data_IF_042887474850
#
_entry.id   IF_042887474850
#
_cell.length_a   1.000
_cell.length_b   1.000
_cell.length_c   1.000
_cell.angle_alpha   90.00
_cell.angle_beta   90.00
_cell.angle_gamma   90.00
#
_symmetry.space_group_name_H-M   'P 1'
#
loop_
_entity.id
_entity.type
_entity.pdbx_description
1 polymer ?
#
# COMPACT_ATOMS: atom_id res chain seq x y z
N UNK A 1 12.91 17.77 -35.17
CA UNK A 1 13.65 17.85 -33.69
C UNK A 1 13.13 17.63 -32.23
N UNK A 2 12.61 16.75 -32.39
CA UNK A 2 11.55 16.20 -31.35
C UNK A 2 12.25 14.77 -30.55
N UNK A 3 13.41 14.22 -31.32
CA UNK A 3 14.43 13.11 -30.86
C UNK A 3 15.41 13.79 -29.54
N UNK A 4 15.91 15.14 -29.82
CA UNK A 4 16.40 15.95 -28.30
C UNK A 4 15.76 15.78 -27.15
N UNK A 5 14.73 15.71 -27.26
CA UNK A 5 14.19 16.08 -26.17
C UNK A 5 13.45 14.68 -25.41
N UNK A 6 13.45 13.50 -25.87
CA UNK A 6 13.31 12.28 -25.52
C UNK A 6 14.59 11.31 -24.59
N UNK A 7 15.73 12.28 -25.13
CA UNK A 7 16.51 11.55 -24.39
C UNK A 7 16.87 11.39 -23.41
N UNK A 8 16.70 12.98 -22.68
CA UNK A 8 16.85 13.42 -21.04
C UNK A 8 15.44 12.58 -20.51
N UNK A 9 14.44 12.61 -20.87
CA UNK A 9 13.47 11.98 -19.88
C UNK A 9 13.46 10.73 -19.91
N UNK A 10 14.07 9.84 -21.23
CA UNK A 10 14.05 8.58 -20.77
C UNK A 10 15.33 8.41 -20.02
N UNK A 11 16.12 9.19 -19.74
CA UNK A 11 17.37 8.99 -18.99
C UNK A 11 16.88 9.06 -17.43
N UNK A 12 16.28 10.41 -17.31
CA UNK A 12 15.82 10.82 -15.99
C UNK A 12 14.67 9.48 -15.52
N UNK A 13 14.17 9.00 -16.36
CA UNK A 13 13.03 7.89 -15.60
C UNK A 13 13.69 6.91 -15.40
N UNK A 14 14.85 6.19 -16.24
CA UNK A 14 15.91 4.92 -15.82
C UNK A 14 16.87 5.17 -14.81
N UNK A 15 16.95 6.99 -14.16
CA UNK A 15 18.20 6.84 -13.29
C UNK A 15 16.66 7.10 -11.95
N UNK A 16 15.58 7.89 -12.14
CA UNK A 16 14.74 7.71 -10.74
C UNK A 16 14.05 5.54 -10.64
N UNK A 17 14.23 4.99 -11.72
CA UNK A 17 13.60 4.18 -11.57
C UNK A 17 15.21 3.15 -10.84
N UNK A 18 15.89 3.35 -11.08
CA UNK A 18 17.08 2.88 -10.48
C UNK A 18 17.10 3.10 -9.17
N UNK A 19 17.08 4.50 -9.37
CA UNK A 19 16.61 4.77 -7.18
C UNK A 19 15.66 4.63 -6.49
N UNK A 20 14.49 3.98 -7.34
CA UNK A 20 12.87 3.08 -6.85
C UNK A 20 13.76 1.68 -6.28
N UNK A 21 14.65 1.28 -7.03
CA UNK A 21 14.93 -0.27 -6.63
C UNK A 21 15.60 -0.46 -5.70
N UNK A 22 16.59 1.14 -5.51
CA UNK A 22 17.21 0.68 -4.45
C UNK A 22 16.55 1.14 -2.89
N UNK A 23 15.95 1.60 -2.76
CA UNK A 23 14.60 2.14 -2.12
C UNK A 23 13.98 0.83 -1.54
N UNK A 24 13.57 0.37 -2.66
CA UNK A 24 12.35 -0.97 -2.35
C UNK A 24 13.36 -2.06 -1.54
N UNK A 25 14.91 -1.95 -1.90
CA UNK A 25 15.65 -2.99 -0.82
C UNK A 25 15.70 -2.71 0.56
N UNK A 26 16.17 -1.39 0.66
CA UNK A 26 16.79 -0.48 1.53
C UNK A 26 15.34 -0.91 2.23
N UNK A 27 14.42 -0.78 2.43
CA UNK A 27 13.11 -0.49 2.78
C UNK A 27 12.04 -1.63 3.42
N UNK A 28 13.30 -2.69 2.53
CA UNK A 28 12.34 -4.33 2.76
C UNK A 28 10.94 -3.96 2.41
N UNK A 29 10.40 -3.70 1.01
CA UNK A 29 9.02 -3.58 0.60
C UNK A 29 8.58 -5.00 -0.23
N UNK A 30 10.01 -5.81 0.07
CA UNK A 30 9.70 -6.94 -0.03
C UNK A 30 8.51 -7.58 0.84
N UNK A 31 7.61 -7.99 -0.21
CA UNK A 31 6.08 -9.35 1.01
C UNK A 31 7.09 -9.70 1.95
N UNK A 32 6.48 -9.53 3.22
CA UNK A 32 6.82 -10.75 4.19
C UNK A 32 6.44 -12.33 3.86
N UNK A 33 7.01 -13.22 4.60
CA UNK A 33 6.69 -14.17 4.24
C UNK A 33 5.43 -15.30 5.20
N UNK A 34 5.03 -15.60 4.72
CA UNK A 34 3.88 -16.55 5.87
C UNK A 34 3.92 -16.49 7.34
N UNK A 35 5.21 -16.87 7.59
CA UNK A 35 5.52 -16.87 9.14
C UNK A 35 5.70 -15.41 9.56
N UNK A 36 5.76 -14.22 9.50
CA UNK A 36 6.05 -13.17 9.93
C UNK A 36 4.55 -12.54 9.51
N UNK A 37 3.49 -12.72 8.70
CA UNK A 37 2.14 -12.34 8.83
C UNK A 37 1.40 -13.46 9.73
N UNK A 38 1.71 -14.88 10.00
CA UNK A 38 1.26 -15.08 11.15
C UNK A 38 1.80 -14.44 12.78
N UNK A 39 2.65 -14.34 12.72
CA UNK A 39 3.41 -13.77 13.88
C UNK A 39 2.82 -12.52 14.48
N UNK A 40 2.83 -11.90 13.73
CA UNK A 40 1.73 -10.57 13.25
C UNK A 40 0.93 -10.28 13.61
N UNK A 41 -0.41 -11.45 13.83
CA UNK A 41 -1.59 -11.56 13.42
C UNK A 41 -2.06 -12.09 14.86
N UNK A 42 -1.06 -13.04 15.39
CA UNK A 42 -1.03 -13.32 16.89
C UNK A 42 -1.04 -12.21 18.08
N UNK A 43 -0.12 -11.41 17.49
CA UNK A 43 0.71 -10.32 18.39
C UNK A 43 -0.68 -9.42 18.37
N UNK A 44 -1.27 -8.88 17.54
CA UNK A 44 -2.21 -8.41 16.99
C UNK A 44 -3.40 -8.92 18.24
N UNK A 45 -3.38 -9.81 18.15
CA UNK A 45 -4.64 -10.89 18.33
C UNK A 45 -4.43 -10.94 20.23
N UNK A 46 -3.34 -11.21 20.52
CA UNK A 46 -2.98 -11.34 21.88
C UNK A 46 -2.65 -9.76 22.33
N UNK A 47 -2.78 -8.52 21.99
CA UNK A 47 -2.65 -7.19 22.14
C UNK A 47 -4.17 -6.61 22.37
N UNK A 48 -5.00 -6.89 21.74
CA UNK A 48 -6.28 -6.86 21.55
C UNK A 48 -7.07 -7.40 22.57
N UNK A 49 -7.02 -8.78 22.79
CA UNK A 49 -7.99 -9.55 23.71
C UNK A 49 -7.26 -9.05 25.00
N UNK A 50 -6.68 -8.28 25.52
CA UNK A 50 -5.94 -7.55 26.62
C UNK A 50 -6.80 -6.33 27.48
N UNK A 51 -7.70 -6.36 27.86
CA UNK A 51 -8.01 -5.11 28.40
C UNK A 51 -7.20 -3.90 29.29
N UNK A 52 -6.12 -4.58 29.84
CA UNK A 52 -4.59 -3.61 30.38
C UNK A 52 -4.05 -3.14 29.14
N UNK A 53 -3.57 -3.81 28.24
CA UNK A 53 -3.14 -3.05 26.70
C UNK A 53 -4.21 -2.49 26.19
N UNK A 54 -5.20 -2.54 26.05
CA UNK A 54 -6.16 -1.39 25.57
C UNK A 54 -6.60 -0.26 26.42
N UNK A 55 -6.54 -0.04 27.58
CA UNK A 55 -6.68 1.31 28.60
C UNK A 55 -4.91 1.54 28.13
N UNK A 56 -3.93 1.14 28.23
CA UNK A 56 -2.92 1.64 27.89
C UNK A 56 -2.86 2.22 26.39
N UNK A 57 -3.28 1.70 25.58
CA UNK A 57 -3.13 2.26 24.13
C UNK A 57 -4.38 3.14 23.95
N UNK A 58 -5.40 3.62 24.52
CA UNK A 58 -6.18 4.93 24.70
C UNK A 58 -5.36 5.81 25.41
N UNK A 59 -4.59 5.46 26.60
CA UNK A 59 -3.96 6.61 27.57
C UNK A 59 -2.73 7.17 26.85
N UNK A 60 -2.40 6.60 25.69
CA UNK A 60 -1.01 6.26 25.05
C UNK A 60 -0.75 8.32 24.12
N UNK A 61 -2.24 8.00 23.67
CA UNK A 61 -2.10 9.13 22.60
C UNK A 61 -1.81 8.41 21.19
N UNK A 62 -1.66 7.20 21.04
CA UNK A 62 -1.28 7.02 19.57
C UNK A 62 -2.85 6.65 18.68
N UNK A 63 -3.97 6.92 19.52
CA UNK A 63 -5.12 6.60 18.09
C UNK A 63 -4.93 7.29 17.08
N UNK A 64 -4.84 8.62 17.32
CA UNK A 64 -4.33 9.17 15.78
C UNK A 64 -3.31 8.58 14.67
N UNK A 65 -2.43 8.03 15.42
CA UNK A 65 -1.28 7.20 14.67
C UNK A 65 -2.04 6.07 13.94
N UNK A 66 -2.88 5.43 14.80
CA UNK A 66 -3.27 3.80 14.29
C UNK A 66 -4.64 4.52 13.12
N UNK A 67 -5.18 5.32 13.45
CA UNK A 67 -6.31 6.39 12.27
C UNK A 67 -5.43 6.27 11.06
N UNK A 68 -4.37 7.05 10.85
CA UNK A 68 -3.66 7.38 9.87
C UNK A 68 -3.17 6.18 9.12
N UNK A 69 -2.67 4.97 9.91
CA UNK A 69 -2.38 3.93 9.22
C UNK A 69 -3.34 2.89 8.80
N UNK A 70 -4.89 2.98 9.97
CA UNK A 70 -5.89 2.89 9.18
C UNK A 70 -6.30 2.66 7.99
N UNK A 71 -6.03 4.25 7.40
CA UNK A 71 -6.35 4.77 6.42
C UNK A 71 -5.58 4.66 5.36
N UNK A 72 -4.45 4.40 5.59
CA UNK A 72 -3.35 3.43 4.63
C UNK A 72 -3.32 2.83 4.51
N UNK A 73 -3.63 1.69 5.28
CA UNK A 73 -4.09 0.39 5.01
C UNK A 73 -5.16 0.44 3.96
N UNK A 74 -6.31 0.99 4.14
CA UNK A 74 -7.38 1.28 3.02
C UNK A 74 -6.87 1.73 2.10
N UNK A 75 -6.20 2.78 1.69
CA UNK A 75 -5.45 2.49 0.82
C UNK A 75 -4.58 2.05 -0.27
N UNK A 76 -4.17 1.35 0.33
CA UNK A 76 -3.18 -0.20 0.07
C UNK A 76 -4.46 -1.21 -0.75
N UNK A 77 -5.04 -1.52 0.01
CA UNK A 77 -6.62 -1.97 -0.19
C UNK A 77 -7.01 -2.07 -1.58
N UNK A 78 -7.64 -0.45 -1.82
CA UNK A 78 -8.40 0.05 -2.75
C UNK A 78 -7.90 -0.14 -4.05
N UNK A 79 -5.55 0.12 -3.86
CA UNK A 79 -5.14 0.14 -4.93
C UNK A 79 -5.20 -1.59 -5.27
N UNK A 80 -5.12 -2.22 -4.69
CA UNK A 80 -5.30 -4.07 -4.55
C UNK A 80 -6.39 -4.14 -5.65
N UNK A 81 -7.37 -3.76 -5.64
CA UNK A 81 -8.86 -3.62 -6.32
C UNK A 81 -8.88 -3.48 -7.13
N UNK A 82 -7.85 -2.00 -7.45
CA UNK A 82 -8.11 -1.24 -9.06
C UNK A 82 -6.99 -2.05 -9.69
N UNK A 83 -5.72 -2.89 -9.35
CA UNK A 83 -4.68 -3.96 -9.99
C UNK A 83 -5.80 -5.06 -10.35
N UNK A 84 -6.72 -5.53 -9.13
CA UNK A 84 -7.67 -6.60 -9.72
C UNK A 84 -8.68 -6.59 -10.87
N UNK A 85 -9.10 -5.30 -10.62
CA UNK A 85 -10.28 -4.96 -11.66
C UNK A 85 -9.44 -4.71 -12.97
N UNK A 86 -8.22 -4.21 -13.19
CA UNK A 86 -7.75 -3.57 -14.16
C UNK A 86 -7.99 -2.14 -15.12
N UNK A 87 -9.47 -1.49 -13.57
CA UNK A 87 -9.79 -0.02 -13.96
C UNK A 87 -9.54 0.60 -13.00
N UNK A 88 -9.27 2.04 -13.34
CA UNK A 88 -8.97 3.03 -12.34
C UNK A 88 -10.24 3.45 -11.75
N UNK A 89 -11.56 3.71 -12.94
CA UNK A 89 -12.52 4.48 -12.20
C UNK A 89 -13.83 3.07 -12.36
N UNK A 90 -14.58 2.94 -11.53
CA UNK A 90 -15.60 2.66 -11.93
C UNK A 90 -15.65 0.87 -12.26
N UNK A 91 -16.52 0.34 -12.69
CA UNK A 91 -16.44 -0.91 -13.56
C UNK A 91 -16.65 -1.19 -14.92
N UNK A 92 -16.10 -1.53 -15.72
CA UNK A 92 -16.02 -1.34 -16.66
C UNK A 92 -17.50 -2.24 -17.00
N UNK A 93 -18.92 -1.93 -17.09
CA UNK A 93 -19.63 -2.36 -17.92
C UNK A 93 -20.11 -2.28 -19.25
N UNK A 94 -20.28 -3.27 -20.12
CA UNK A 94 -20.35 -3.17 -21.17
C UNK A 94 -22.23 -2.12 -21.08
N UNK A 95 -21.97 -1.10 -22.08
CA UNK A 95 -23.26 -0.69 -22.08
C UNK A 95 -24.34 -1.76 -23.02
N UNK A 96 -25.04 -2.22 -22.22
CA UNK A 96 -26.35 -2.44 -22.81
C UNK A 96 -26.94 -1.82 -23.95
N UNK A 97 -26.58 -2.11 -25.19
CA UNK A 97 -27.49 -1.45 -26.59
C UNK A 97 -29.03 -2.16 -26.21
N UNK A 98 -29.97 -1.00 -25.63
CA UNK A 98 -31.04 -1.59 -25.88
C UNK A 98 -31.65 -1.22 -27.70
N UNK A 99 -31.80 -2.42 -28.33
CA UNK A 99 -32.49 -2.32 -29.27
C UNK A 99 -34.25 -1.47 -29.11
#
# INVERSE_FOLDING_TARGET
MLGSYKSPLVYNLSVAREVLKQIYHAERLAPPNFAAVREAYAQIWTSVSSPAALRSFASSGQVAQVGVYGLQAYGVFKIGEIIGRRSLIGYDVPVAHHH
#
